data_IF_495421711541
#
_entry.id   IF_495421711541
#
_cell.length_a   1.000
_cell.length_b   1.000
_cell.length_c   1.000
_cell.angle_alpha   90.00
_cell.angle_beta   90.00
_cell.angle_gamma   90.00
#
_symmetry.space_group_name_H-M   'P 1'
#
loop_
_entity.id
_entity.type
_entity.pdbx_description
1 polymer ?
#
# COMPACT_ATOMS: atom_id res chain seq x y z
N UNK A 1 -17.10 -23.63 20.81
CA UNK A 1 -16.14 -24.39 20.28
C UNK A 1 -15.13 -23.07 19.27
N UNK A 2 -16.04 -23.15 18.09
CA UNK A 2 -15.94 -21.38 17.32
C UNK A 2 -15.60 -20.81 17.52
N UNK A 3 -15.20 -19.93 18.44
CA UNK A 3 -15.06 -18.21 18.88
C UNK A 3 -13.34 -19.01 19.45
N UNK A 4 -12.73 -19.71 20.16
CA UNK A 4 -11.73 -20.35 20.65
C UNK A 4 -10.82 -20.47 19.44
N UNK A 5 -11.37 -21.02 18.67
CA UNK A 5 -10.28 -22.16 17.28
C UNK A 5 -10.42 -20.85 16.25
N UNK A 6 -11.32 -20.20 15.72
CA UNK A 6 -11.46 -19.57 14.51
C UNK A 6 -11.81 -17.53 14.92
N UNK A 7 -12.58 -18.06 15.55
CA UNK A 7 -13.07 -16.24 15.92
C UNK A 7 -12.07 -14.98 16.76
N UNK A 8 -11.18 -15.64 17.11
CA UNK A 8 -10.17 -14.84 17.98
C UNK A 8 -8.86 -14.09 16.83
N UNK A 9 -8.51 -13.16 17.26
CA UNK A 9 -7.61 -12.32 16.51
C UNK A 9 -6.51 -13.20 16.62
N UNK A 10 -6.18 -13.76 17.65
CA UNK A 10 -4.90 -14.50 17.41
C UNK A 10 -4.67 -15.73 16.74
N UNK A 11 -5.77 -16.06 16.36
CA UNK A 11 -6.08 -17.21 15.07
C UNK A 11 -6.27 -16.78 13.57
N UNK A 12 -6.27 -15.38 13.23
CA UNK A 12 -6.01 -15.13 11.62
C UNK A 12 -5.35 -15.62 11.15
N UNK A 13 -4.32 -16.33 11.18
CA UNK A 13 -3.33 -16.95 10.21
C UNK A 13 -3.69 -18.46 10.03
N UNK A 14 -4.54 -18.84 10.92
CA UNK A 14 -4.96 -20.25 10.99
C UNK A 14 -5.55 -20.26 9.98
N UNK A 15 -5.38 -22.32 9.28
CA UNK A 15 -6.67 -22.00 8.21
C UNK A 15 -8.24 -21.82 8.74
N UNK A 16 -9.24 -21.27 8.18
CA UNK A 16 -10.73 -21.45 8.34
C UNK A 16 -11.16 -23.06 8.65
N UNK A 17 -12.03 -23.19 9.56
CA UNK A 17 -12.54 -24.54 9.65
C UNK A 17 -13.80 -24.84 9.22
N UNK A 18 -14.18 -24.27 7.83
CA UNK A 18 -15.29 -24.56 6.86
C UNK A 18 -16.76 -25.19 7.09
N UNK A 19 -15.76 -26.38 7.60
CA UNK A 19 -16.73 -27.29 7.52
C UNK A 19 -18.21 -27.40 9.12
N UNK A 20 -16.98 -26.54 10.20
CA UNK A 20 -17.62 -26.63 11.33
C UNK A 20 -18.22 -25.16 11.23
N UNK A 21 -18.03 -24.07 10.52
CA UNK A 21 -19.08 -23.04 9.85
C UNK A 21 -20.37 -23.14 9.34
N UNK A 22 -20.43 -24.45 8.38
CA UNK A 22 -20.84 -24.54 7.64
C UNK A 22 -21.98 -25.55 8.51
N UNK A 23 -21.68 -26.37 9.83
CA UNK A 23 -22.70 -27.22 10.26
C UNK A 23 -23.35 -26.52 11.68
N UNK A 24 -22.77 -25.00 11.51
CA UNK A 24 -23.25 -24.59 12.43
C UNK A 24 -24.22 -22.96 12.44
N UNK A 25 -23.54 -22.63 11.09
CA UNK A 25 -24.10 -21.40 10.44
C UNK A 25 -25.34 -21.53 9.05
N UNK A 26 -25.00 -23.04 8.90
CA UNK A 26 -25.54 -23.22 7.25
C UNK A 26 -24.90 -22.87 6.00
N UNK A 27 -25.16 -23.36 4.66
CA UNK A 27 -24.34 -23.66 3.63
C UNK A 27 -23.99 -21.98 2.85
N UNK A 28 -24.74 -21.62 3.57
CA UNK A 28 -24.76 -19.96 2.63
C UNK A 28 -23.76 -19.07 3.39
N UNK A 29 -23.43 -18.81 4.65
CA UNK A 29 -22.62 -18.13 5.61
C UNK A 29 -21.34 -19.06 5.61
N UNK A 30 -21.00 -20.45 5.24
CA UNK A 30 -20.13 -20.90 4.70
C UNK A 30 -19.34 -20.81 3.29
N UNK A 31 -20.09 -20.86 2.45
CA UNK A 31 -19.74 -20.38 1.50
C UNK A 31 -19.34 -19.05 1.00
N UNK A 32 -19.71 -17.80 1.93
CA UNK A 32 -19.17 -16.78 2.07
C UNK A 32 -17.85 -16.97 2.58
N UNK A 33 -17.57 -17.18 4.11
CA UNK A 33 -16.94 -17.22 4.17
C UNK A 33 -15.47 -18.56 3.60
N UNK A 34 -15.59 -19.23 2.89
CA UNK A 34 -14.84 -19.93 1.87
C UNK A 34 -14.33 -19.08 1.19
N UNK A 35 -15.21 -18.41 0.21
CA UNK A 35 -14.70 -16.88 -0.63
C UNK A 35 -13.81 -15.88 -0.35
N UNK A 36 -14.24 -15.61 0.94
CA UNK A 36 -13.50 -14.44 1.45
C UNK A 36 -12.03 -14.83 1.60
N UNK A 37 -11.95 -16.36 2.40
CA UNK A 37 -10.67 -17.57 2.85
C UNK A 37 -10.09 -16.78 1.27
N UNK A 38 -10.12 -17.42 0.26
CA UNK A 38 -9.76 -17.47 -1.08
C UNK A 38 -9.47 -16.23 -1.70
N UNK A 39 -10.32 -15.29 -1.06
CA UNK A 39 -10.22 -13.98 -2.28
C UNK A 39 -8.92 -13.57 -1.15
N UNK A 40 -8.88 -13.16 0.04
CA UNK A 40 -7.51 -13.05 0.15
C UNK A 40 -6.08 -13.81 0.30
N UNK A 41 -6.44 -15.15 -0.07
CA UNK A 41 -5.24 -15.82 -0.53
C UNK A 41 -4.25 -15.49 -1.63
N UNK A 42 -5.56 -14.84 -2.81
CA UNK A 42 -5.04 -14.09 -3.84
C UNK A 42 -4.63 -13.00 -3.58
N UNK A 43 -4.57 -12.25 -3.06
CA UNK A 43 -4.29 -10.65 -2.45
C UNK A 43 -2.84 -10.87 -1.98
N UNK A 44 -2.79 -12.21 -1.20
CA UNK A 44 -1.32 -11.68 -0.79
C UNK A 44 0.15 -11.85 -2.03
N UNK A 45 -0.50 -12.47 -2.97
CA UNK A 45 0.74 -12.61 -4.07
C UNK A 45 0.65 -10.98 -4.18
N UNK A 46 -0.25 -10.22 -5.11
CA UNK A 46 0.05 -9.11 -5.57
C UNK A 46 0.36 -7.97 -3.76
N UNK A 47 0.63 -8.29 -3.11
CA UNK A 47 0.37 -7.39 -1.87
C UNK A 47 2.08 -7.56 -1.59
N UNK A 48 2.29 -8.78 -1.34
CA UNK A 48 3.77 -8.81 -1.42
C UNK A 48 4.71 -8.49 -2.92
N UNK A 49 4.52 -8.34 -3.82
CA UNK A 49 5.00 -7.64 -5.43
C UNK A 49 4.69 -6.23 -5.04
N UNK A 50 3.58 -5.48 -4.77
CA UNK A 50 3.50 -3.98 -4.21
C UNK A 50 4.09 -3.73 -3.05
N UNK A 51 4.27 -4.29 -2.09
CA UNK A 51 5.73 -3.99 -1.22
C UNK A 51 7.03 -3.72 -1.68
N UNK A 52 7.47 -5.13 -2.63
CA UNK A 52 9.06 -5.41 -3.46
C UNK A 52 9.11 -3.70 -3.97
N UNK A 53 8.16 -3.65 -5.26
CA UNK A 53 7.96 -2.40 -6.38
C UNK A 53 8.04 -1.21 -5.16
N UNK A 54 7.42 -1.05 -4.26
CA UNK A 54 7.26 0.54 -3.00
C UNK A 54 9.12 0.48 -2.56
N UNK A 55 9.61 -0.59 -2.12
CA UNK A 55 10.80 -0.58 -1.72
C UNK A 55 12.04 -0.51 -2.84
N UNK A 56 11.80 -1.39 -3.48
CA UNK A 56 12.75 -0.91 -5.22
C UNK A 56 12.57 0.89 -5.32
N UNK A 57 11.27 1.53 -5.30
CA UNK A 57 10.76 2.83 -5.74
C UNK A 57 11.69 3.73 -4.36
N UNK A 58 11.89 3.61 -3.15
CA UNK A 58 12.41 4.28 -2.02
C UNK A 58 13.75 4.30 -2.18
N UNK A 59 14.77 3.09 -2.56
CA UNK A 59 15.35 3.19 -2.72
C UNK A 59 16.04 3.37 -3.92
N UNK A 60 15.80 3.46 -5.37
CA UNK A 60 16.02 4.32 -6.27
C UNK A 60 15.64 5.70 -6.35
N UNK A 61 14.98 6.17 -5.92
CA UNK A 61 14.24 7.80 -5.70
C UNK A 61 15.77 9.04 -5.48
N UNK A 62 16.56 7.96 -4.94
CA UNK A 62 17.78 9.22 -4.24
C UNK A 62 18.69 9.42 -5.60
N UNK A 63 18.93 8.32 -6.61
CA UNK A 63 19.73 7.83 -7.45
C UNK A 63 18.98 8.61 -8.65
N UNK A 64 17.68 8.74 -8.73
CA UNK A 64 16.99 9.56 -10.25
C UNK A 64 17.74 10.68 -10.43
N UNK A 65 18.28 10.62 -11.80
CA UNK A 65 18.47 11.95 -12.38
C UNK A 65 17.64 13.32 -12.24
N UNK A 66 16.17 12.98 -12.41
CA UNK A 66 15.35 13.70 -12.56
C UNK A 66 15.35 14.88 -11.09
N UNK A 67 15.32 14.17 -10.14
CA UNK A 67 15.34 14.37 -8.37
C UNK A 67 16.64 14.46 -7.65
N UNK A 68 17.85 14.76 -8.66
CA UNK A 68 19.13 14.77 -8.62
C UNK A 68 19.19 16.18 -9.08
N UNK A 69 18.72 16.56 -10.11
CA UNK A 69 18.76 17.67 -10.86
C UNK A 69 18.14 18.65 -10.01
N UNK A 70 16.88 18.76 -9.27
CA UNK A 70 15.93 19.39 -8.31
C UNK A 70 16.39 19.85 -7.02
N UNK A 71 16.76 18.54 -6.60
CA UNK A 71 17.52 18.95 -5.29
C UNK A 71 18.95 19.36 -5.22
N UNK A 72 19.85 19.48 -5.89
CA UNK A 72 20.95 19.81 -6.10
C UNK A 72 21.29 20.89 -7.15
N UNK A 73 19.97 21.56 -7.43
CA UNK A 73 20.02 23.00 -8.27
C UNK A 73 20.41 23.86 -7.24
N UNK A 74 21.26 24.75 -7.82
CA UNK A 74 21.64 25.70 -6.41
C UNK A 74 20.83 27.09 -7.22
N UNK A 75 19.69 27.18 -6.44
CA UNK A 75 18.30 28.12 -6.51
C UNK A 75 18.79 28.74 -7.63
N UNK A 76 19.08 28.51 -9.07
CA UNK A 76 19.00 28.85 -10.07
C UNK A 76 17.93 29.08 -11.06
N UNK A 77 16.70 27.90 -10.71
CA UNK A 77 15.59 27.92 -11.57
C UNK A 77 14.46 28.54 -10.15
N UNK A 78 14.67 29.96 -10.82
CA UNK A 78 13.45 30.65 -10.70
C UNK A 78 11.73 30.55 -11.29
N UNK A 79 10.97 29.93 -10.93
CA UNK A 79 9.95 29.28 -11.56
C UNK A 79 8.39 30.26 -11.48
N UNK A 80 7.84 30.56 -12.65
CA UNK A 80 6.39 31.13 -12.63
C UNK A 80 5.36 31.26 -11.70
N UNK A 81 5.25 32.13 -11.32
CA UNK A 81 4.09 31.50 -10.45
C UNK A 81 2.62 31.53 -11.46
N UNK A 82 1.46 30.36 -10.79
CA UNK A 82 0.74 29.56 -11.70
C UNK A 82 -0.44 30.86 -11.67
N UNK A 83 -0.49 31.79 -10.75
CA UNK A 83 -1.63 33.00 -10.49
C UNK A 83 -1.05 34.24 -11.01
N UNK A 84 -1.44 35.24 -10.76
CA UNK A 84 -1.16 37.01 -10.98
C UNK A 84 -1.11 37.21 -9.47
N UNK A 85 -1.27 36.74 -8.57
CA UNK A 85 -1.25 37.58 -7.10
C UNK A 85 0.05 36.37 -6.40
N UNK A 86 0.13 35.50 -7.33
CA UNK A 86 1.59 34.15 -6.25
C UNK A 86 2.95 35.03 -6.57
N UNK A 87 3.44 34.96 -5.43
CA UNK A 87 4.84 34.83 -5.51
C UNK A 87 5.91 34.04 -6.18
N UNK A 88 6.80 34.33 -7.02
CA UNK A 88 7.86 33.41 -7.24
C UNK A 88 8.34 32.40 -6.41
N UNK A 89 9.11 31.47 -7.01
CA UNK A 89 9.50 30.42 -6.20
C UNK A 89 10.30 28.99 -6.83
N UNK A 90 11.07 29.40 -5.89
CA UNK A 90 12.68 28.22 -6.35
C UNK A 90 12.21 26.59 -6.82
N UNK A 91 13.14 26.19 -7.80
CA UNK A 91 12.81 24.69 -7.95
C UNK A 91 13.13 23.81 -6.93
N UNK A 92 14.26 24.23 -6.23
CA UNK A 92 14.68 23.29 -5.00
C UNK A 92 14.16 23.46 -3.68
N UNK A 93 12.57 24.33 -3.61
CA UNK A 93 11.81 24.01 -2.43
C UNK A 93 10.65 22.62 -2.69
N UNK A 94 10.47 22.37 -3.72
CA UNK A 94 9.74 21.09 -4.50
C UNK A 94 10.35 19.86 -4.30
N UNK A 95 11.93 19.73 -4.10
CA UNK A 95 12.63 18.98 -3.68
C UNK A 95 12.06 17.41 -2.42
N UNK A 96 11.25 18.18 -1.64
CA UNK A 96 10.57 16.94 -0.67
C UNK A 96 9.17 16.37 -0.97
N UNK A 97 8.65 16.93 -2.36
CA UNK A 97 7.79 16.27 -2.89
C UNK A 97 7.98 15.63 -4.19
N UNK A 98 9.25 15.57 -4.21
CA UNK A 98 10.14 15.25 -5.45
C UNK A 98 11.02 13.59 -5.21
N UNK A 99 10.42 13.65 -4.05
CA UNK A 99 11.19 12.17 -3.63
C UNK A 99 10.11 11.31 -3.36
#
# INVERSE_FOLDING_TARGET
>A
KLYHRWAKLKNIFRIQPIHAIRDYYGERLAFYFAWLGWYNSLLIIPSILGIFVLLWGLLSVKYDRPTLDICNSTSSYLMCPKLDRQSYWFLNETCFNAK
#
